data_IF_031020712220
#
_entry.id   IF_031020712220
#
_cell.length_a   1.000
_cell.length_b   1.000
_cell.length_c   1.000
_cell.angle_alpha   90.00
_cell.angle_beta   90.00
_cell.angle_gamma   90.00
#
_symmetry.space_group_name_H-M   'P 1'
#
loop_
_entity.id
_entity.type
_entity.pdbx_description
1 polymer ?
#
# COMPACT_ATOMS: atom_id res chain seq x y z
N UNK A 1 -25.53 -12.86 -24.60
CA UNK A 1 -24.90 -12.03 -23.62
C UNK A 1 -23.60 -12.41 -23.08
N UNK A 2 -22.80 -11.41 -23.52
CA UNK A 2 -21.36 -12.06 -23.38
C UNK A 2 -21.12 -12.33 -21.40
N UNK A 3 -20.35 -13.16 -21.20
CA UNK A 3 -20.28 -13.50 -19.93
C UNK A 3 -19.07 -12.61 -19.07
N UNK A 4 -18.16 -12.20 -20.07
CA UNK A 4 -17.53 -10.95 -19.41
C UNK A 4 -18.07 -9.56 -19.24
N UNK A 5 -19.08 -9.64 -19.65
CA UNK A 5 -19.82 -8.31 -19.17
C UNK A 5 -20.54 -8.68 -17.68
N UNK A 6 -20.81 -9.70 -17.56
CA UNK A 6 -21.31 -9.90 -16.17
C UNK A 6 -20.51 -9.59 -15.07
N UNK A 7 -19.65 -10.23 -15.31
CA UNK A 7 -18.17 -10.27 -14.57
C UNK A 7 -17.35 -8.60 -14.60
N UNK A 8 -17.23 -8.03 -15.68
CA UNK A 8 -16.66 -7.24 -15.73
C UNK A 8 -17.28 -5.73 -15.40
N UNK A 9 -18.40 -6.00 -15.52
CA UNK A 9 -19.27 -4.72 -15.78
C UNK A 9 -19.47 -3.55 -17.20
N UNK A 10 -19.84 -2.78 -17.81
CA UNK A 10 -19.31 -2.22 -18.78
C UNK A 10 -18.61 -1.26 -18.52
N UNK A 11 -17.52 -1.20 -19.76
CA UNK A 11 -16.26 0.13 -19.99
C UNK A 11 -17.03 1.37 -19.45
N UNK A 12 -16.31 2.23 -18.47
CA UNK A 12 -16.89 3.74 -18.16
C UNK A 12 -15.98 4.72 -19.11
N UNK A 13 -16.99 5.45 -19.57
CA UNK A 13 -16.26 6.60 -20.28
C UNK A 13 -16.24 7.65 -19.88
N UNK A 14 -14.72 8.48 -20.02
CA UNK A 14 -13.73 9.09 -19.08
C UNK A 14 -14.92 9.95 -18.71
N UNK A 15 -15.33 10.53 -19.42
CA UNK A 15 -16.86 11.58 -19.43
C UNK A 15 -17.34 11.36 -17.91
N UNK A 16 -17.87 9.85 -17.63
CA UNK A 16 -18.21 10.07 -16.40
C UNK A 16 -18.02 9.80 -15.22
N UNK A 17 -16.61 9.57 -15.17
CA UNK A 17 -15.93 9.96 -14.06
C UNK A 17 -15.73 10.39 -12.72
N UNK A 18 -16.20 11.74 -13.28
CA UNK A 18 -16.88 13.00 -12.23
C UNK A 18 -17.61 12.74 -11.71
N UNK A 19 -18.87 11.77 -12.16
CA UNK A 19 -20.29 11.67 -11.56
C UNK A 19 -20.09 10.06 -10.92
N UNK A 20 -19.10 9.28 -11.09
CA UNK A 20 -18.52 8.23 -10.16
C UNK A 20 -17.51 7.94 -9.18
N UNK A 21 -17.59 9.91 -8.80
CA UNK A 21 -16.35 10.16 -7.84
C UNK A 21 -16.84 8.99 -6.11
N UNK A 22 -16.38 8.26 -5.69
CA UNK A 22 -16.58 7.25 -4.74
C UNK A 22 -16.97 8.87 -3.40
N UNK A 23 -17.91 7.91 -2.90
CA UNK A 23 -18.34 8.94 -1.60
C UNK A 23 -17.38 8.98 -0.66
N UNK A 24 -17.07 10.43 -0.30
CA UNK A 24 -15.99 9.99 0.93
C UNK A 24 -15.75 8.86 2.01
N UNK A 25 -16.71 8.59 2.21
CA UNK A 25 -16.66 7.05 3.57
C UNK A 25 -15.97 5.84 2.67
N UNK A 26 -17.12 5.71 1.26
CA UNK A 26 -16.51 4.62 0.55
C UNK A 26 -14.87 4.96 -0.11
N UNK A 27 -14.77 6.07 -0.18
CA UNK A 27 -13.28 6.03 -0.73
C UNK A 27 -12.33 6.19 0.65
N UNK A 28 -12.49 7.31 1.64
CA UNK A 28 -11.85 6.42 2.72
C UNK A 28 -11.51 4.95 3.06
N UNK A 29 -12.71 4.45 3.15
CA UNK A 29 -12.40 2.90 3.10
C UNK A 29 -11.79 1.82 2.09
N UNK A 30 -11.56 2.58 1.30
CA UNK A 30 -10.96 1.96 0.27
C UNK A 30 -9.41 1.84 -0.01
N UNK A 31 -9.24 3.53 0.23
CA UNK A 31 -7.70 4.02 -0.15
C UNK A 31 -6.58 3.77 1.46
N UNK A 32 -7.55 4.24 2.49
CA UNK A 32 -7.35 3.40 3.81
C UNK A 32 -7.04 2.27 3.93
N UNK A 33 -7.84 1.07 3.65
CA UNK A 33 -7.36 -0.10 3.16
C UNK A 33 -5.50 -0.88 3.38
N UNK A 34 -5.05 -0.22 2.52
CA UNK A 34 -3.39 0.05 2.14
C UNK A 34 -3.00 0.46 3.06
N UNK A 35 -2.95 1.49 3.97
CA UNK A 35 -2.21 1.86 5.03
C UNK A 35 -2.64 0.85 6.39
N UNK A 36 -3.91 0.13 6.27
CA UNK A 36 -4.44 -0.64 7.38
C UNK A 36 -3.54 -2.03 7.28
N UNK A 37 -3.48 -2.12 6.09
CA UNK A 37 -3.03 -3.96 5.46
C UNK A 37 -1.32 -3.61 5.91
N UNK A 38 -0.83 -2.99 5.66
CA UNK A 38 0.94 -1.91 6.26
C UNK A 38 0.82 -2.75 8.17
N UNK A 39 -0.17 -2.04 8.71
CA UNK A 39 0.20 -2.18 10.09
C UNK A 39 0.09 -3.53 10.27
N UNK A 40 -0.57 -4.69 9.67
CA UNK A 40 -0.32 -5.70 9.89
C UNK A 40 0.67 -6.76 9.42
N UNK A 41 1.41 -6.06 9.06
CA UNK A 41 2.52 -6.90 8.50
C UNK A 41 4.09 -5.96 9.27
N UNK A 42 3.94 -4.83 9.49
CA UNK A 42 4.74 -3.53 9.77
C UNK A 42 5.62 -4.11 10.97
N UNK A 43 4.48 -3.94 11.95
CA UNK A 43 4.99 -4.21 13.26
C UNK A 43 5.88 -5.35 13.86
N UNK A 44 5.34 -6.94 13.31
CA UNK A 44 5.99 -8.35 13.40
C UNK A 44 7.85 -7.77 12.99
N UNK A 45 7.63 -7.23 11.68
CA UNK A 45 9.08 -7.16 10.79
C UNK A 45 9.86 -6.06 11.77
N UNK A 46 9.43 -5.10 12.37
CA UNK A 46 10.24 -3.95 12.97
C UNK A 46 11.12 -5.18 14.35
N UNK A 47 10.48 -5.70 14.98
CA UNK A 47 10.75 -6.81 16.07
C UNK A 47 11.46 -7.76 15.39
N UNK A 48 11.13 -8.07 14.14
CA UNK A 48 12.37 -9.42 14.05
C UNK A 48 13.69 -8.59 13.68
N UNK A 49 13.46 -7.78 12.89
CA UNK A 49 14.62 -6.94 12.82
C UNK A 49 15.43 -6.04 13.27
N UNK A 50 15.01 -5.87 15.25
CA UNK A 50 15.51 -5.25 16.41
C UNK A 50 16.05 -6.81 16.99
N UNK A 51 15.44 -8.00 16.92
CA UNK A 51 15.80 -9.54 17.72
C UNK A 51 17.00 -9.29 16.86
N UNK A 52 17.43 -9.51 15.64
CA UNK A 52 18.57 -9.85 14.35
C UNK A 52 19.72 -8.83 14.72
N UNK A 53 19.27 -7.46 15.24
CA UNK A 53 19.81 -6.19 15.63
C UNK A 53 20.54 -6.43 16.86
N UNK A 54 20.48 -7.27 17.55
CA UNK A 54 21.17 -7.32 19.27
C UNK A 54 20.49 -7.81 20.09
N UNK A 55 19.34 -8.75 20.30
CA UNK A 55 17.85 -9.41 20.86
C UNK A 55 18.24 -9.53 22.26
N UNK A 56 18.52 -8.07 23.06
CA UNK A 56 18.47 -7.80 24.29
C UNK A 56 16.70 -6.89 24.66
N UNK A 57 16.70 -7.21 25.96
CA UNK A 57 15.29 -6.79 26.05
C UNK A 57 15.65 -5.03 25.99
N UNK A 58 16.11 -4.53 26.21
CA UNK A 58 17.20 -3.21 25.97
C UNK A 58 16.71 -2.49 24.52
N UNK A 59 16.86 -3.69 23.48
CA UNK A 59 16.56 -3.23 22.07
C UNK A 59 15.38 -3.50 21.61
N UNK A 60 14.76 -4.22 22.23
CA UNK A 60 12.93 -3.99 22.13
C UNK A 60 12.27 -3.11 22.28
N UNK A 61 12.64 -2.53 23.71
CA UNK A 61 12.47 -1.17 23.90
C UNK A 61 12.81 0.09 23.50
N UNK A 62 13.46 -0.33 22.28
CA UNK A 62 13.71 1.23 21.09
C UNK A 62 12.22 1.06 20.26
N UNK A 63 11.56 -0.61 20.08
CA UNK A 63 10.45 0.11 19.24
C UNK A 63 9.27 1.19 19.20
N UNK A 64 9.34 1.02 20.91
CA UNK A 64 8.20 2.06 20.75
C UNK A 64 8.80 3.81 20.26
N UNK A 65 9.68 3.99 20.79
CA UNK A 65 10.79 5.23 20.11
C UNK A 65 10.55 5.35 18.63
N UNK A 66 10.55 4.35 18.07
CA UNK A 66 10.56 3.88 16.37
C UNK A 66 9.27 4.42 16.01
N UNK A 67 8.60 3.91 16.96
CA UNK A 67 6.98 3.70 16.02
C UNK A 67 6.11 5.43 16.91
N UNK A 68 6.90 5.89 17.81
CA UNK A 68 6.41 7.57 17.64
C UNK A 68 7.31 8.33 16.81
N UNK A 69 8.60 8.08 16.27
CA UNK A 69 9.17 8.70 15.29
C UNK A 69 8.66 8.36 13.58
N UNK A 70 7.94 7.13 13.64
CA UNK A 70 7.06 6.95 12.55
C UNK A 70 5.76 7.76 12.32
N UNK A 71 5.32 7.90 13.52
CA UNK A 71 3.77 8.79 13.94
C UNK A 71 4.01 9.97 13.72
N UNK A 72 5.08 10.44 14.36
CA UNK A 72 5.36 12.10 13.53
C UNK A 72 5.83 12.17 12.29
N UNK A 73 6.29 11.35 11.47
CA UNK A 73 6.79 11.31 9.91
C UNK A 73 4.87 10.82 9.18
N UNK A 74 4.42 10.32 9.89
CA UNK A 74 3.00 10.42 9.46
C UNK A 74 2.65 11.67 9.16
N UNK A 75 2.32 12.20 10.07
CA UNK A 75 1.42 13.96 9.94
C UNK A 75 2.03 14.78 9.09
N UNK A 76 3.70 14.64 9.38
CA UNK A 76 4.49 15.46 8.07
C UNK A 76 4.59 15.32 7.17
N UNK A 77 3.92 14.07 6.44
CA UNK A 77 3.50 13.09 5.16
C UNK A 77 2.03 13.77 5.16
N UNK A 78 1.39 13.48 5.93
CA UNK A 78 0.02 14.02 5.98
C UNK A 78 -0.43 15.69 5.67
N UNK A 79 0.12 16.67 5.91
CA UNK A 79 0.18 17.72 5.98
C UNK A 79 1.27 18.08 4.91
N UNK A 80 2.17 17.59 3.98
CA UNK A 80 2.91 17.70 2.71
C UNK A 80 2.18 17.31 1.66
N UNK A 81 0.76 16.29 1.71
CA UNK A 81 -0.26 15.56 0.71
C UNK A 81 -1.24 16.50 0.54
N UNK A 82 -0.99 16.88 2.11
CA UNK A 82 -2.86 18.34 2.27
C UNK A 82 -2.33 19.74 0.94
N UNK A 83 -0.94 19.90 1.40
CA UNK A 83 -0.37 21.38 0.52
C UNK A 83 -0.09 20.80 -1.02
N UNK A 84 0.21 19.64 -1.23
CA UNK A 84 0.09 19.30 -3.06
C UNK A 84 -1.08 19.38 -3.86
N UNK A 85 -2.25 18.20 -2.71
CA UNK A 85 -3.76 18.39 -3.22
C UNK A 85 -4.37 19.55 -3.38
N UNK A 86 -4.11 20.67 -2.66
CA UNK A 86 -4.30 22.15 -2.83
C UNK A 86 -4.13 22.70 -4.12
N UNK A 87 -2.09 22.54 -4.35
CA UNK A 87 -1.90 23.19 -5.69
C UNK A 87 -2.08 22.17 -6.68
N UNK A 88 -2.87 21.20 -6.59
CA UNK A 88 -2.57 19.90 -7.91
C UNK A 88 -4.48 19.67 -8.00
N UNK A 89 -5.29 20.67 -7.66
CA UNK A 89 -6.87 20.12 -7.81
C UNK A 89 -7.68 19.60 -9.08
N UNK A 90 -7.11 19.27 -10.23
CA UNK A 90 -6.96 18.79 -11.41
C UNK A 90 -6.56 17.01 -11.16
N UNK A 91 -5.51 16.98 -9.59
CA UNK A 91 -5.06 15.38 -9.39
C UNK A 91 -3.85 15.75 -9.91
N UNK A 92 -2.79 15.04 -9.45
CA UNK A 92 -0.95 14.81 -10.38
C UNK A 92 -0.18 13.53 -9.98
N UNK A 93 -0.53 13.17 -8.63
CA UNK A 93 0.27 11.99 -8.16
C UNK A 93 1.76 12.70 -8.22
N UNK A 94 2.46 11.45 -7.67
CA UNK A 94 3.75 11.98 -7.94
C UNK A 94 4.16 11.99 -9.32
N UNK A 95 3.93 11.15 -10.26
CA UNK A 95 4.29 11.84 -11.38
C UNK A 95 4.79 13.15 -12.13
N UNK A 96 2.79 13.49 -12.18
CA UNK A 96 2.91 14.84 -12.30
C UNK A 96 3.29 16.06 -11.35
N UNK A 97 3.60 15.90 -10.44
CA UNK A 97 4.26 16.55 -9.71
C UNK A 97 5.62 16.48 -9.67
N UNK A 98 6.49 15.35 -9.78
CA UNK A 98 7.62 15.91 -10.39
C UNK A 98 7.90 15.86 -11.70
N UNK A 99 7.44 15.99 -13.00
CA UNK A 99 7.29 16.17 -14.00
C UNK A 99 7.27 17.84 -14.14
N UNK A 100 6.77 18.58 -13.84
CA UNK A 100 6.26 19.81 -13.50
C UNK A 100 7.22 20.91 -12.93
N UNK A 101 8.32 20.35 -11.80
CA UNK A 101 9.08 20.97 -10.94
C UNK A 101 10.42 20.32 -11.21
N UNK A 102 10.57 19.48 -11.53
CA UNK A 102 11.99 18.75 -11.63
C UNK A 102 12.19 18.28 -13.05
N UNK A 103 11.19 18.23 -14.25
CA UNK A 103 11.47 18.06 -15.37
C UNK A 103 11.27 16.24 -15.97
N UNK A 104 11.40 15.74 -16.60
CA UNK A 104 10.85 14.30 -17.30
C UNK A 104 11.71 13.68 -16.65
N UNK A 105 13.35 13.09 -16.61
CA UNK A 105 13.94 12.44 -16.29
C UNK A 105 13.28 12.19 -14.63
N UNK A 106 13.66 13.40 -13.26
CA UNK A 106 12.97 12.97 -11.82
C UNK A 106 11.35 12.19 -12.36
N UNK A 107 10.64 12.74 -13.02
CA UNK A 107 8.98 12.09 -13.03
C UNK A 107 9.58 10.70 -13.94
N UNK A 108 10.18 10.60 -14.74
CA UNK A 108 10.24 9.03 -14.86
C UNK A 108 10.89 8.12 -13.75
N UNK A 109 11.61 8.33 -13.11
CA UNK A 109 11.86 7.64 -12.22
C UNK A 109 11.08 7.76 -11.29
N UNK A 110 9.80 8.84 -10.83
CA UNK A 110 8.89 8.43 -9.98
C UNK A 110 7.59 7.69 -10.21
N UNK A 111 7.86 7.50 -11.92
CA UNK A 111 6.62 6.63 -12.72
C UNK A 111 7.44 5.30 -12.29
N UNK A 112 8.83 4.92 -12.83
CA UNK A 112 9.28 3.25 -12.48
C UNK A 112 8.79 2.87 -10.85
N UNK A 113 9.13 4.09 -10.21
CA UNK A 113 9.12 3.80 -8.25
C UNK A 113 8.00 3.24 -8.12
N UNK A 114 6.60 4.24 -8.69
CA UNK A 114 5.46 4.03 -8.72
C UNK A 114 5.06 2.53 -9.16
N UNK A 115 5.22 2.53 -10.14
CA UNK A 115 5.30 1.04 -10.78
C UNK A 115 5.47 -0.21 -9.78
N UNK A 116 6.68 0.30 -9.55
CA UNK A 116 7.12 -1.07 -8.43
C UNK A 116 6.63 -1.03 -6.96
N UNK A 117 6.48 0.19 -6.76
CA UNK A 117 5.87 0.05 -5.02
C UNK A 117 4.29 -0.85 -5.43
N UNK A 118 3.18 -0.37 -6.44
CA UNK A 118 2.51 -1.48 -6.89
C UNK A 118 2.71 -2.72 -6.86
N UNK A 119 3.30 -3.72 -7.59
CA UNK A 119 3.98 -4.70 -7.67
C UNK A 119 4.24 -5.19 -6.24
N UNK A 120 4.98 -4.32 -5.34
CA UNK A 120 5.43 -4.99 -3.88
C UNK A 120 4.75 -4.90 -3.09
N UNK A 121 3.74 -4.18 -2.82
CA UNK A 121 2.10 -4.07 -1.73
C UNK A 121 1.43 -5.13 -1.99
N UNK A 122 1.65 -5.46 -3.21
CA UNK A 122 0.41 -6.52 -3.92
C UNK A 122 1.29 -8.05 -3.31
N UNK A 123 2.44 -7.90 -3.65
CA UNK A 123 3.02 -9.23 -3.13
C UNK A 123 3.57 -8.99 -1.66
N UNK A 124 3.81 -8.32 -0.72
CA UNK A 124 4.17 -8.15 0.69
C UNK A 124 2.72 -8.55 1.34
N UNK A 125 1.51 -8.01 0.74
CA UNK A 125 -0.12 -7.78 1.13
C UNK A 125 -0.03 -8.75 1.56
N UNK A 126 -0.43 -10.24 -0.01
CA UNK A 126 -0.63 -11.42 0.15
C UNK A 126 -0.15 -12.62 0.92
N UNK A 127 1.63 -12.01 0.76
CA UNK A 127 2.27 -12.83 1.57
C UNK A 127 1.97 -12.67 3.21
N UNK A 128 2.08 -11.53 3.68
CA UNK A 128 1.52 -11.38 5.02
C UNK A 128 0.01 -12.16 4.93
N UNK A 129 -0.97 -11.85 4.35
CA UNK A 129 -2.31 -12.31 4.72
C UNK A 129 -2.22 -13.86 4.54
N UNK A 130 -1.28 -14.51 3.80
CA UNK A 130 -0.79 -16.13 4.09
C UNK A 130 -0.31 -16.71 5.27
N UNK A 131 0.67 -15.77 5.67
CA UNK A 131 1.35 -16.01 7.31
C UNK A 131 0.63 -15.99 7.67
N UNK A 132 -0.66 -15.25 8.04
CA UNK A 132 -1.41 -14.91 9.02
C UNK A 132 -2.42 -16.69 8.87
N UNK A 133 -2.65 -16.64 7.86
CA UNK A 133 -3.60 -17.75 7.45
C UNK A 133 -2.99 -19.03 7.77
N UNK A 134 -1.71 -19.07 8.06
CA UNK A 134 -0.88 -20.74 7.63
C UNK A 134 -0.52 -20.58 9.30
N UNK A 135 -0.11 -19.31 10.03
CA UNK A 135 -0.31 -19.74 11.53
C UNK A 135 -1.43 -19.87 12.27
N UNK A 136 -2.54 -19.44 11.66
CA UNK A 136 -4.34 -20.34 12.38
C UNK A 136 -4.04 -21.91 12.14
N UNK A 137 -3.30 -22.13 10.50
CA UNK A 137 -3.95 -23.59 10.72
C UNK A 137 -2.41 -23.99 10.36
N UNK A 138 -1.38 -24.53 10.92
CA UNK A 138 -0.22 -25.31 10.70
C UNK A 138 -0.47 -26.05 9.73
N UNK A 139 -1.05 -27.07 9.83
CA UNK A 139 -1.14 -28.08 8.37
C UNK A 139 -1.05 -27.46 7.02
N UNK A 140 -0.94 -26.03 6.71
CA UNK A 140 -0.95 -25.38 5.25
C UNK A 140 0.43 -25.03 4.94
N UNK A 141 1.49 -24.84 6.14
CA UNK A 141 2.86 -24.30 5.84
C UNK A 141 3.51 -24.85 4.78
N UNK A 142 3.31 -25.86 4.34
CA UNK A 142 4.31 -26.84 3.06
C UNK A 142 3.42 -26.06 1.88
N UNK A 143 2.77 -25.53 1.42
CA UNK A 143 2.20 -25.07 0.87
C UNK A 143 1.44 -23.75 0.58
N UNK A 144 2.24 -22.61 1.62
CA UNK A 144 2.54 -20.95 1.69
C UNK A 144 2.66 -20.23 0.35
N UNK A 145 3.38 -21.24 -0.63
CA UNK A 145 3.59 -20.00 -1.68
C UNK A 145 2.86 -20.44 -3.11
N UNK A 146 2.04 -21.66 -3.17
CA UNK A 146 0.95 -22.08 -3.70
C UNK A 146 0.06 -21.24 -3.43
N UNK A 147 -0.24 -21.60 -2.06
CA UNK A 147 -1.62 -20.39 -1.42
C UNK A 147 -1.63 -18.86 -1.81
N UNK A 148 -0.34 -18.65 -1.84
CA UNK A 148 0.12 -17.16 -1.63
C UNK A 148 0.14 -16.49 -3.75
N UNK A 149 0.34 -17.66 -4.70
CA UNK A 149 0.85 -17.13 -6.31
C UNK A 149 -1.27 -17.36 -6.63
N UNK A 150 -1.81 -18.33 -5.86
CA UNK A 150 -3.32 -18.97 -6.39
C UNK A 150 -3.90 -17.42 -5.67
N UNK A 151 -3.81 -16.94 -4.89
CA UNK A 151 -4.55 -15.92 -4.82
C UNK A 151 -4.59 -14.74 -5.07
N UNK A 152 -3.20 -14.49 -5.66
CA UNK A 152 -2.81 -13.32 -6.79
C UNK A 152 -3.40 -13.57 -8.09
N UNK A 153 -3.58 -14.69 -8.45
CA UNK A 153 -4.43 -15.45 -9.73
C UNK A 153 -5.67 -15.13 -9.74
N UNK A 154 -6.48 -15.01 -8.71
CA UNK A 154 -7.81 -14.70 -8.51
C UNK A 154 -8.58 -13.46 -8.45
#
# INVERSE_FOLDING_TARGET
MNVGRILIGKPIDTKDLVHQAISKPVGLAVFASDALSSTAYATEEILIILSLAGGSAAVLGISIPIAIAIAILLVIVTISYRQTIFAYPKGGGAYIVARDNFGELPAQIAGAALLTDYILTVAVSISSGVAQITSAFPSLIAFKVEIAVAVILL
#
